data_IF_305093710306
#
_entry.id   IF_305093710306
#
_cell.length_a   1.000
_cell.length_b   1.000
_cell.length_c   1.000
_cell.angle_alpha   90.00
_cell.angle_beta   90.00
_cell.angle_gamma   90.00
#
_symmetry.space_group_name_H-M   'P 1'
#
loop_
_entity.id
_entity.type
_entity.pdbx_description
1 polymer ?
#
# COMPACT_ATOMS: atom_id res chain seq x y z
N UNK A 1 2.80 10.13 23.15
CA UNK A 1 2.77 8.62 22.41
C UNK A 1 2.83 8.87 20.98
N UNK A 2 4.10 8.57 20.81
CA UNK A 2 4.78 8.34 19.11
C UNK A 2 3.61 7.09 18.72
N UNK A 3 3.18 7.47 17.38
CA UNK A 3 2.23 6.20 17.06
C UNK A 3 3.11 5.90 15.93
N UNK A 4 3.55 5.26 16.23
CA UNK A 4 4.77 4.61 14.90
C UNK A 4 4.42 3.26 14.48
N UNK A 5 4.45 3.76 13.16
CA UNK A 5 3.27 2.55 12.07
C UNK A 5 4.96 1.48 11.35
N UNK A 6 4.50 0.38 11.57
CA UNK A 6 5.48 -0.60 10.90
C UNK A 6 5.97 -0.34 9.75
N UNK A 7 6.80 -0.98 9.25
CA UNK A 7 6.77 -0.83 7.86
C UNK A 7 5.98 -1.62 7.20
N UNK A 8 6.12 -3.10 7.42
CA UNK A 8 4.93 -3.91 7.23
C UNK A 8 3.45 -2.90 6.59
N UNK A 9 2.97 -2.02 7.12
CA UNK A 9 1.59 -1.49 6.56
C UNK A 9 1.75 -1.61 5.44
N UNK A 10 2.93 -0.84 4.50
CA UNK A 10 2.75 -1.15 3.63
C UNK A 10 2.57 -2.11 2.45
N UNK A 11 3.14 -3.18 3.30
CA UNK A 11 2.53 -4.62 2.53
C UNK A 11 0.88 -5.23 2.76
N UNK A 12 0.93 -4.10 3.92
CA UNK A 12 -1.09 -4.61 4.49
C UNK A 12 -1.86 -3.76 3.52
N UNK A 13 -0.99 -2.70 3.35
CA UNK A 13 -2.00 -2.06 2.28
C UNK A 13 -2.49 -2.24 0.78
N UNK A 14 -1.16 -3.01 0.18
CA UNK A 14 -1.22 -3.44 -0.79
C UNK A 14 -1.82 -5.33 -0.90
N UNK A 15 -1.86 -5.80 0.25
CA UNK A 15 -2.45 -6.95 0.11
C UNK A 15 -3.79 -6.59 0.16
N UNK A 16 -4.71 -5.70 0.16
CA UNK A 16 -5.89 -5.41 0.39
C UNK A 16 -6.58 -5.35 -0.77
N UNK A 17 -5.47 -5.09 -2.15
CA UNK A 17 -6.31 -5.71 -3.19
C UNK A 17 -6.98 -4.17 -3.24
N UNK A 18 -8.56 -4.55 -4.13
CA UNK A 18 -9.41 -3.90 -4.57
C UNK A 18 -10.20 -3.26 -3.10
N UNK A 19 -9.80 -3.73 -2.25
CA UNK A 19 -10.55 -3.33 -1.04
C UNK A 19 -9.47 -2.19 -0.38
N UNK A 20 -8.68 -2.08 -0.63
CA UNK A 20 -7.84 -1.30 -0.39
C UNK A 20 -7.78 0.32 -0.11
N UNK A 21 -7.76 1.11 1.44
CA UNK A 21 -8.36 2.02 1.65
C UNK A 21 -6.80 2.35 2.87
N UNK A 22 -6.44 3.47 3.34
CA UNK A 22 -5.68 3.94 4.15
C UNK A 22 -6.48 4.06 5.43
N UNK A 23 -7.73 3.94 5.70
CA UNK A 23 -8.44 3.66 6.67
C UNK A 23 -9.08 2.23 7.18
N UNK A 24 -8.50 1.49 6.42
CA UNK A 24 -8.59 0.02 6.45
C UNK A 24 -7.27 -0.45 7.48
N UNK A 25 -5.94 0.21 6.66
CA UNK A 25 -4.90 0.23 7.18
C UNK A 25 -4.87 0.85 8.81
N UNK A 26 -5.13 2.05 9.12
CA UNK A 26 -5.17 2.57 10.37
C UNK A 26 -6.37 2.05 10.92
N UNK A 27 -7.31 1.06 10.86
CA UNK A 27 -7.97 0.62 11.61
C UNK A 27 -6.93 -0.58 12.38
N UNK A 28 -6.39 -1.41 11.19
CA UNK A 28 -5.75 -2.76 11.06
C UNK A 28 -4.36 -2.56 12.68
N UNK A 29 -4.00 -0.67 12.76
CA UNK A 29 -2.83 -0.82 13.46
C UNK A 29 -3.20 0.27 14.53
N UNK A 30 -4.77 0.66 15.07
CA UNK A 30 -4.81 1.56 15.49
C UNK A 30 -4.35 3.28 15.85
N UNK A 31 -4.59 3.16 14.64
CA UNK A 31 -4.34 4.59 14.33
C UNK A 31 -4.90 5.47 13.59
N UNK A 32 -4.83 7.09 13.69
CA UNK A 32 -5.66 7.39 13.02
C UNK A 32 -5.57 7.66 11.52
N UNK A 33 -6.44 7.75 10.71
CA UNK A 33 -6.41 7.67 9.25
C UNK A 33 -5.19 8.71 8.52
N UNK A 34 -5.23 10.43 9.18
CA UNK A 34 -4.19 10.94 9.21
C UNK A 34 -2.83 10.35 9.28
N UNK A 35 -2.67 9.97 10.34
CA UNK A 35 -0.94 8.97 10.55
C UNK A 35 -0.59 8.36 9.54
N UNK A 36 -1.85 7.54 9.00
CA UNK A 36 -1.49 6.52 8.09
C UNK A 36 -1.03 7.62 6.59
N UNK A 37 -2.28 8.43 6.32
CA UNK A 37 -1.55 9.66 5.18
C UNK A 37 -0.33 10.06 4.70
N UNK A 38 0.09 10.48 6.31
CA UNK A 38 1.14 10.94 6.44
C UNK A 38 2.18 10.53 5.84
N UNK A 39 2.45 9.17 6.79
CA UNK A 39 3.36 8.10 6.54
C UNK A 39 3.42 7.86 4.81
N UNK A 40 1.94 7.46 4.45
CA UNK A 40 2.09 7.08 2.96
C UNK A 40 2.69 8.05 2.28
N UNK A 41 2.71 9.46 2.44
CA UNK A 41 3.13 10.34 1.73
C UNK A 41 4.48 10.59 1.66
N UNK A 42 5.13 10.21 2.93
CA UNK A 42 6.29 10.86 3.20
C UNK A 42 7.15 9.50 2.48
N UNK A 43 6.20 8.66 2.76
CA UNK A 43 7.46 6.60 2.12
C UNK A 43 6.86 6.74 0.53
N UNK A 44 6.31 7.42 0.29
CA UNK A 44 5.72 7.59 -0.92
C UNK A 44 5.24 5.77 -1.32
N UNK A 45 3.92 6.10 -0.87
CA UNK A 45 3.17 4.50 -1.10
C UNK A 45 2.48 4.58 -2.63
N UNK A 46 2.04 5.78 -3.06
CA UNK A 46 1.57 5.54 -4.12
C UNK A 46 2.82 5.21 -5.53
N UNK A 47 4.15 5.72 -5.75
CA UNK A 47 4.76 5.31 -6.38
C UNK A 47 5.06 4.24 -5.95
N UNK A 48 5.49 3.51 -5.20
CA UNK A 48 5.52 2.42 -4.48
C UNK A 48 4.70 1.07 -5.38
N UNK A 49 3.45 1.68 -4.97
CA UNK A 49 2.24 0.87 -5.61
C UNK A 49 2.38 0.69 -6.83
N UNK A 50 2.43 1.72 -7.74
CA UNK A 50 2.58 2.02 -8.92
C UNK A 50 3.51 1.15 -9.80
N UNK A 51 4.75 1.22 -9.13
CA UNK A 51 5.67 0.08 -9.44
C UNK A 51 5.53 -1.32 -9.11
N UNK A 52 4.67 -1.53 -8.26
CA UNK A 52 4.22 -3.34 -8.41
C UNK A 52 3.17 -3.92 -9.34
N UNK A 53 2.64 -2.39 -9.79
CA UNK A 53 1.00 -2.95 -10.71
C UNK A 53 1.93 -2.97 -12.05
N UNK A 54 2.80 -2.16 -12.05
CA UNK A 54 3.35 -2.15 -13.57
C UNK A 54 4.14 -3.62 -13.71
N UNK A 55 5.07 -3.63 -12.62
CA UNK A 55 5.45 -5.36 -12.93
C UNK A 55 4.54 -6.45 -12.89
N UNK A 56 4.06 -6.67 -11.95
CA UNK A 56 2.31 -7.38 -12.34
C UNK A 56 1.37 -7.53 -13.64
N UNK A 57 1.37 -5.98 -14.77
CA UNK A 57 1.19 -6.21 -15.55
C UNK A 57 1.92 -6.62 -16.53
N UNK A 58 3.48 -6.15 -16.65
CA UNK A 58 3.93 -6.56 -17.37
C UNK A 58 3.99 -8.23 -17.57
N UNK A 59 4.46 -8.96 -16.51
CA UNK A 59 4.35 -10.45 -16.67
C UNK A 59 3.01 -11.00 -17.02
N UNK A 60 1.96 -10.32 -16.63
CA UNK A 60 0.17 -10.73 -17.65
C UNK A 60 0.76 -10.44 -19.30
N UNK A 61 1.54 -9.00 -19.63
CA UNK A 61 1.09 -9.09 -21.10
C UNK A 61 2.40 -10.49 -21.64
N UNK A 62 3.28 -10.42 -20.92
CA UNK A 62 3.86 -11.27 -21.35
C UNK A 62 3.26 -13.05 -21.39
N UNK A 63 2.80 -13.39 -20.11
CA UNK A 63 1.99 -14.64 -20.52
C UNK A 63 0.82 -14.64 -22.01
N UNK A 64 0.14 -13.41 -21.50
CA UNK A 64 -0.70 -13.05 -22.92
C UNK A 64 -0.49 -13.35 -24.06
N UNK A 65 0.92 -13.10 -24.44
CA UNK A 65 1.55 -12.95 -25.72
C UNK A 65 1.89 -14.72 -26.17
N UNK A 66 2.24 -14.83 -24.89
CA UNK A 66 2.47 -16.53 -25.18
C UNK A 66 1.47 -17.18 -26.02
#
# INVERSE_FOLDING_TARGET
VSTKIPSEAFEFYVSLGAARSYQAVADKYSVTKQAITKCATRERWQSRLEAIEARARERSDQKAVE
#
